data_IF_361707753605
#
_entry.id   IF_361707753605
#
_cell.length_a   1.000
_cell.length_b   1.000
_cell.length_c   1.000
_cell.angle_alpha   90.00
_cell.angle_beta   90.00
_cell.angle_gamma   90.00
#
_symmetry.space_group_name_H-M   'P 1'
#
loop_
_entity.id
_entity.type
_entity.pdbx_description
1 polymer ?
#
# COMPACT_ATOMS: atom_id res chain seq x y z
N UNK A 1 -19.83 7.37 12.36
CA UNK A 1 -18.82 6.86 11.27
C UNK A 1 -18.74 5.40 11.96
N UNK A 2 -17.88 4.61 10.64
CA UNK A 2 -18.02 3.60 10.64
C UNK A 2 -16.74 2.95 11.88
N UNK A 3 -17.25 1.60 12.40
CA UNK A 3 -16.06 1.47 13.83
C UNK A 3 -16.18 -0.35 13.46
N UNK A 4 -15.40 -0.95 13.65
CA UNK A 4 -14.67 -2.15 13.50
C UNK A 4 -14.46 -2.99 14.87
N UNK A 5 -14.75 -3.59 15.55
CA UNK A 5 -13.57 -4.08 16.67
C UNK A 5 -13.25 -5.42 16.74
N UNK A 6 -14.20 -6.42 16.08
CA UNK A 6 -13.90 -7.67 15.90
C UNK A 6 -12.98 -8.18 14.82
N UNK A 7 -12.08 -8.93 15.34
CA UNK A 7 -11.43 -9.68 14.37
C UNK A 7 -11.51 -10.82 13.66
N UNK A 8 -13.01 -11.25 13.40
CA UNK A 8 -13.35 -11.89 12.74
C UNK A 8 -14.79 -11.17 11.72
N UNK A 9 -14.80 -10.39 11.99
CA UNK A 9 -15.76 -9.56 10.73
C UNK A 9 -15.02 -9.88 9.32
N UNK A 10 -16.09 -9.98 8.48
CA UNK A 10 -15.90 -10.83 7.33
C UNK A 10 -15.02 -9.67 6.45
N UNK A 11 -15.16 -8.50 6.87
CA UNK A 11 -14.20 -7.25 6.00
C UNK A 11 -12.65 -7.42 6.65
N UNK A 12 -12.67 -7.87 7.68
CA UNK A 12 -11.40 -7.64 8.25
C UNK A 12 -10.64 -9.33 7.84
N UNK A 13 -11.12 -10.29 7.98
CA UNK A 13 -10.60 -11.40 7.20
C UNK A 13 -10.62 -11.09 5.70
N UNK A 14 -11.26 -10.50 4.81
CA UNK A 14 -10.89 -10.25 3.48
C UNK A 14 -9.03 -9.18 3.51
N UNK A 15 -9.13 -8.50 4.19
CA UNK A 15 -8.20 -7.18 4.46
C UNK A 15 -6.88 -8.43 4.80
N UNK A 16 -6.82 -9.32 5.77
CA UNK A 16 -5.73 -10.73 6.11
C UNK A 16 -5.74 -11.34 4.35
N UNK A 17 -6.72 -11.45 4.21
CA UNK A 17 -6.24 -12.39 2.28
C UNK A 17 -5.54 -11.82 1.49
N UNK A 18 -5.76 -9.66 1.45
CA UNK A 18 -4.85 -9.07 0.35
C UNK A 18 -3.27 -9.30 0.84
N UNK A 19 -3.07 -9.04 2.57
CA UNK A 19 -2.24 -9.01 3.29
C UNK A 19 -1.36 -10.49 2.67
N UNK A 20 -2.01 -11.35 3.03
CA UNK A 20 -1.06 -12.85 2.89
C UNK A 20 -0.99 -13.35 1.25
N UNK A 21 -1.91 -13.15 0.40
CA UNK A 21 -1.82 -13.88 -1.12
C UNK A 21 -1.73 -12.65 -2.01
N UNK A 22 -1.10 -12.86 -2.83
CA UNK A 22 -1.02 -12.20 -4.45
C UNK A 22 -2.25 -12.04 -4.76
N UNK A 23 -2.76 -13.72 -5.39
CA UNK A 23 -4.20 -14.14 -5.93
C UNK A 23 -5.14 -13.05 -5.40
N UNK A 24 -5.61 -12.91 -3.84
CA UNK A 24 -6.29 -11.96 -3.70
C UNK A 24 -5.99 -10.40 -3.65
N UNK A 25 -4.83 -9.91 -4.22
CA UNK A 25 -4.78 -8.55 -4.47
C UNK A 25 -4.87 -8.46 -5.94
N UNK A 26 -4.86 -9.32 -6.70
CA UNK A 26 -4.37 -9.24 -8.23
C UNK A 26 -6.51 -9.71 -8.50
N UNK A 27 -7.11 -10.31 -7.81
CA UNK A 27 -8.59 -10.14 -8.41
C UNK A 27 -9.70 -9.05 -7.83
N UNK A 28 -9.14 -8.28 -6.36
CA UNK A 28 -9.60 -7.03 -6.23
C UNK A 28 -9.06 -6.42 -6.94
N UNK A 29 -8.27 -6.03 -7.25
CA UNK A 29 -7.28 -5.12 -7.88
C UNK A 29 -6.87 -3.77 -6.55
N UNK A 30 -6.65 -4.59 -5.46
CA UNK A 30 -6.41 -3.61 -4.19
C UNK A 30 -5.54 -4.74 -3.32
N UNK A 31 -4.52 -3.25 -2.57
CA UNK A 31 -3.32 -3.57 -1.69
C UNK A 31 -3.51 -2.96 -0.57
N UNK A 32 -2.98 -3.26 0.31
CA UNK A 32 -2.82 -2.33 2.19
C UNK A 32 -1.44 -1.67 1.91
N UNK A 33 -1.64 -0.32 2.51
CA UNK A 33 -0.69 0.22 2.38
C UNK A 33 -0.40 0.53 4.63
N UNK A 34 0.50 0.44 5.16
CA UNK A 34 0.51 0.93 6.57
C UNK A 34 1.71 1.84 6.94
N UNK A 35 1.12 3.06 7.42
CA UNK A 35 1.88 4.04 7.72
C UNK A 35 1.41 5.39 7.18
N UNK A 36 1.64 6.17 8.28
CA UNK A 36 1.15 7.94 7.29
C UNK A 36 1.91 7.87 6.28
N UNK A 37 3.27 7.82 6.27
CA UNK A 37 4.28 8.54 5.32
C UNK A 37 4.50 7.87 4.36
N UNK A 38 4.23 6.30 3.83
CA UNK A 38 3.56 5.33 2.71
C UNK A 38 2.20 5.86 2.16
N UNK A 39 1.31 6.30 2.98
CA UNK A 39 -0.01 6.68 2.75
C UNK A 39 0.11 8.12 1.56
N UNK A 40 0.79 9.10 2.78
CA UNK A 40 1.04 10.21 2.24
C UNK A 40 1.90 9.97 0.76
N UNK A 41 2.83 9.11 0.78
CA UNK A 41 3.81 8.46 -0.75
C UNK A 41 2.77 8.28 -1.78
N UNK A 42 1.38 7.25 -1.50
CA UNK A 42 1.34 6.41 -2.35
C UNK A 42 0.09 7.57 -2.77
N UNK A 43 -0.58 8.19 -2.10
CA UNK A 43 -1.37 9.58 -2.32
C UNK A 43 -0.45 10.70 -3.44
N UNK A 44 0.49 11.64 -2.83
CA UNK A 44 1.37 11.95 -3.87
C UNK A 44 1.74 10.91 -5.47
N UNK A 45 1.92 10.03 -5.51
CA UNK A 45 2.40 8.75 -6.29
C UNK A 45 0.85 8.78 -7.19
N UNK A 46 0.06 9.24 -6.73
CA UNK A 46 -1.68 9.15 -7.61
C UNK A 46 -2.15 7.75 -7.79
N UNK A 47 -1.67 7.18 -6.54
CA UNK A 47 -2.57 5.86 -5.56
C UNK A 47 -3.87 6.38 -5.19
N UNK A 48 -5.03 5.71 -5.83
CA UNK A 48 -6.52 6.04 -5.55
C UNK A 48 -6.89 5.62 -4.08
N UNK A 49 -6.96 5.76 -3.08
CA UNK A 49 -6.68 5.21 -1.70
C UNK A 49 -8.60 5.27 -1.37
N UNK A 50 -9.33 4.09 -1.08
CA UNK A 50 -10.02 3.57 -0.79
C UNK A 50 -11.08 4.02 0.59
N UNK A 51 -10.05 3.61 1.69
CA UNK A 51 -10.52 3.22 3.11
C UNK A 51 -9.38 3.66 3.36
N UNK A 52 -9.32 3.84 4.62
CA UNK A 52 -8.35 4.33 5.71
C UNK A 52 -8.87 3.65 7.11
N UNK A 53 -8.08 2.63 7.76
CA UNK A 53 -8.55 2.60 8.77
C UNK A 53 -7.27 2.41 10.11
N UNK A 54 -8.14 3.70 11.13
CA UNK A 54 -7.05 3.94 12.27
C UNK A 54 -7.65 3.30 13.46
N UNK A 55 -6.56 3.65 14.41
CA UNK A 55 -6.63 3.43 16.08
C UNK A 55 -7.23 4.84 16.27
N UNK A 56 -7.91 5.29 16.93
CA UNK A 56 -8.43 6.60 17.51
C UNK A 56 -7.69 6.96 18.45
N UNK A 57 -7.28 6.48 19.80
CA UNK A 57 -6.53 6.14 20.18
C UNK A 57 -5.10 6.48 19.96
N UNK A 58 -4.55 6.69 18.88
CA UNK A 58 -3.41 7.28 18.57
C UNK A 58 -3.72 8.33 17.00
N UNK A 59 -4.74 8.41 16.28
CA UNK A 59 -4.75 9.22 15.65
C UNK A 59 -6.06 10.36 15.31
N UNK A 60 -6.57 11.50 15.49
CA UNK A 60 -7.51 12.01 15.34
C UNK A 60 -8.15 11.62 13.56
N UNK A 61 -9.60 11.88 13.72
CA UNK A 61 -10.00 11.96 12.25
C UNK A 61 -9.82 13.17 11.88
N UNK A 62 -9.72 14.39 12.20
CA UNK A 62 -8.78 15.21 11.15
C UNK A 62 -7.51 15.03 10.98
N UNK A 63 -6.62 14.75 11.89
CA UNK A 63 -5.23 13.97 11.18
C UNK A 63 -5.52 13.28 10.24
N UNK A 64 -6.17 12.02 10.27
CA UNK A 64 -6.28 10.97 8.99
C UNK A 64 -7.05 11.32 7.91
N UNK A 65 -7.86 12.77 7.81
CA UNK A 65 -8.43 13.18 6.86
C UNK A 65 -7.46 13.84 5.95
N UNK A 66 -6.61 14.36 6.40
CA UNK A 66 -5.63 15.74 6.05
C UNK A 66 -4.76 14.62 4.83
N UNK A 67 -4.31 13.41 5.23
CA UNK A 67 -3.76 12.35 4.89
C UNK A 67 -3.74 11.75 2.75
N UNK A 68 -5.10 12.20 3.30
CA UNK A 68 -5.65 10.96 1.53
C UNK A 68 -6.75 11.68 1.00
N UNK A 69 -7.52 13.08 1.35
CA UNK A 69 -8.20 13.92 0.72
C UNK A 69 -9.46 13.41 1.24
N UNK A 70 -10.71 14.30 1.19
CA UNK A 70 -12.14 13.96 1.74
C UNK A 70 -13.00 12.94 0.67
N UNK A 71 -12.67 12.25 -0.06
CA UNK A 71 -13.63 10.94 -0.76
C UNK A 71 -13.05 9.43 -0.33
N UNK A 72 -12.29 9.53 0.88
CA UNK A 72 -11.81 8.40 1.64
C UNK A 72 -12.83 7.67 2.52
N UNK A 73 -13.41 6.47 2.46
CA UNK A 73 -14.10 5.68 3.60
C UNK A 73 -13.07 5.91 5.19
N UNK A 74 -13.47 5.97 6.03
CA UNK A 74 -12.57 6.65 7.01
C UNK A 74 -13.20 5.28 8.26
N UNK A 75 -12.37 4.38 8.82
CA UNK A 75 -13.10 3.42 9.75
C UNK A 75 -12.13 3.43 11.05
N UNK A 76 -12.77 3.54 12.05
CA UNK A 76 -12.47 3.32 13.48
C UNK A 76 -11.97 1.83 13.76
N UNK A 77 -11.18 1.30 14.35
CA UNK A 77 -11.16 0.14 14.04
C UNK A 77 -10.80 -0.24 15.39
N UNK A 78 -10.42 -1.08 16.45
CA UNK A 78 -9.46 -1.81 17.69
C UNK A 78 -8.36 -2.37 18.01
N UNK A 79 -7.65 -2.11 18.62
CA UNK A 79 -6.46 -2.63 18.48
C UNK A 79 -6.01 -4.06 18.25
N UNK A 80 -6.81 -4.71 18.78
CA UNK A 80 -7.26 -6.16 18.39
C UNK A 80 -6.64 -6.55 16.93
N UNK A 81 -7.56 -5.39 16.15
CA UNK A 81 -8.25 -5.42 14.77
C UNK A 81 -6.93 -5.05 14.02
N UNK A 82 -6.27 -3.95 14.08
CA UNK A 82 -4.86 -3.40 14.09
C UNK A 82 -3.49 -4.16 14.27
N UNK A 83 -3.99 -4.76 15.37
CA UNK A 83 -2.50 -5.97 15.50
C UNK A 83 -2.75 -7.41 14.65
N UNK A 84 -3.71 -7.38 14.22
CA UNK A 84 -3.99 -8.28 13.02
C UNK A 84 -3.41 -8.38 11.88
N UNK A 85 -3.79 -6.60 11.38
CA UNK A 85 -3.53 -6.05 9.84
C UNK A 85 -2.23 -5.69 10.00
N UNK A 86 -1.33 -5.15 10.72
CA UNK A 86 -0.12 -4.77 10.71
C UNK A 86 0.74 -5.66 10.75
N UNK A 87 1.33 -5.27 10.41
CA UNK A 87 3.60 -6.03 9.21
C UNK A 87 4.16 -5.75 10.48
N UNK A 88 3.97 -4.59 10.90
CA UNK A 88 5.07 -4.25 12.24
C UNK A 88 4.79 -4.42 13.44
N UNK A 89 5.21 -4.65 14.35
CA UNK A 89 4.56 -4.10 15.79
C UNK A 89 4.76 -2.66 16.10
N UNK A 90 5.56 -2.38 15.97
CA UNK A 90 5.55 -0.38 15.89
C UNK A 90 5.25 0.47 15.11
N UNK A 91 3.69 0.74 14.92
CA UNK A 91 3.29 1.25 13.66
C UNK A 91 2.64 2.17 14.25
N UNK A 92 2.26 2.85 13.38
CA UNK A 92 1.67 4.46 13.35
C UNK A 92 -0.02 4.55 13.60
N UNK A 93 -0.73 2.99 13.93
CA UNK A 93 -1.82 2.87 13.92
C UNK A 93 -2.89 2.83 12.86
N UNK A 94 -2.23 3.00 11.62
CA UNK A 94 -2.88 3.78 10.23
C UNK A 94 -2.70 2.41 9.36
N UNK A 95 -3.75 2.15 8.82
CA UNK A 95 -3.59 1.31 7.50
C UNK A 95 -4.72 1.92 6.05
N UNK A 96 -4.38 1.74 5.12
CA UNK A 96 -5.05 2.09 4.03
C UNK A 96 -5.28 1.05 2.93
N UNK A 97 -6.01 0.94 2.33
CA UNK A 97 -6.87 0.22 1.21
C UNK A 97 -6.60 1.17 -0.27
N UNK A 98 -5.56 0.75 -1.22
CA UNK A 98 -5.53 1.67 -2.39
C UNK A 98 -5.47 0.45 -3.75
N UNK A 99 -6.08 1.22 -4.79
CA UNK A 99 -6.28 0.79 -5.92
C UNK A 99 -5.02 0.09 -6.70
N UNK A 100 -4.85 -0.91 -6.82
CA UNK A 100 -3.50 -0.99 -7.77
C UNK A 100 -3.63 0.05 -8.79
N UNK A 101 -2.80 0.30 -9.65
CA UNK A 101 -2.20 0.83 -10.94
C UNK A 101 -1.38 -0.41 -12.08
N UNK A 102 -2.64 -0.38 -13.39
CA UNK A 102 -2.01 -1.09 -14.58
C UNK A 102 -0.71 -0.50 -14.69
N UNK A 103 0.59 -1.39 -14.00
CA UNK A 103 1.57 -0.61 -14.73
C UNK A 103 2.28 -1.87 -15.93
N UNK A 104 1.67 -1.38 -17.75
CA UNK A 104 2.31 -2.13 -18.28
C UNK A 104 3.73 -1.05 -19.35
N UNK A 105 4.32 -1.76 -20.31
CA UNK A 105 5.25 -0.97 -20.85
C UNK A 105 5.22 0.15 -21.79
N UNK A 106 3.88 -0.07 -22.50
CA UNK A 106 3.26 0.87 -23.64
C UNK A 106 2.58 2.25 -22.84
N UNK A 107 3.13 2.14 -21.21
CA UNK A 107 2.36 3.21 -20.78
C UNK A 107 3.55 4.15 -20.10
N UNK A 108 4.59 3.41 -20.68
CA UNK A 108 6.22 3.84 -19.85
C UNK A 108 6.27 5.98 -20.59
N UNK A 109 6.46 6.66 -20.02
CA UNK A 109 6.61 7.86 -20.24
C UNK A 109 8.34 8.39 -20.59
N UNK A 110 8.78 8.38 -20.84
CA UNK A 110 10.61 7.87 -21.16
C UNK A 110 11.33 9.31 -21.34
N UNK A 111 12.28 9.89 -21.02
CA UNK A 111 12.60 11.02 -21.72
C UNK A 111 13.78 10.85 -22.65
N UNK A 112 14.72 11.22 -23.39
CA UNK A 112 15.62 11.73 -24.50
C UNK A 112 16.90 10.06 -24.06
N UNK A 113 17.25 10.23 -22.95
CA UNK A 113 18.22 9.76 -22.62
C UNK A 113 17.95 8.96 -20.86
N UNK A 114 16.69 7.89 -21.21
CA UNK A 114 16.74 6.91 -19.98
C UNK A 114 17.82 6.23 -19.23
N UNK A 115 17.59 6.17 -17.59
CA UNK A 115 18.12 5.25 -17.05
C UNK A 115 17.31 4.38 -16.99
N UNK A 116 17.25 3.12 -17.32
CA UNK A 116 16.28 2.14 -16.97
C UNK A 116 16.98 0.60 -15.92
N UNK A 117 16.86 0.20 -14.83
CA UNK A 117 16.76 -0.98 -14.16
C UNK A 117 15.94 -2.09 -14.44
N UNK A 118 16.71 -3.20 -15.33
CA UNK A 118 15.55 -4.08 -14.93
C UNK A 118 16.45 -5.84 -14.46
N UNK A 119 14.89 -6.14 -13.92
CA UNK A 119 15.60 -6.88 -12.40
C UNK A 119 15.01 -8.18 -12.96
N UNK A 120 15.52 -9.27 -13.07
CA UNK A 120 15.09 -10.65 -13.77
C UNK A 120 15.09 -11.47 -12.32
N UNK A 121 13.47 -11.91 -12.37
CA UNK A 121 13.32 -13.07 -11.75
C UNK A 121 13.18 -12.21 -9.86
N UNK A 122 13.23 -11.62 -9.59
CA UNK A 122 13.46 -11.17 -7.70
C UNK A 122 12.24 -11.92 -6.95
N UNK A 123 12.73 -13.12 -6.36
CA UNK A 123 12.55 -14.02 -5.29
C UNK A 123 11.63 -13.29 -4.49
N UNK A 124 12.72 -12.35 -3.75
CA UNK A 124 11.65 -11.66 -2.00
C UNK A 124 11.18 -10.55 -2.28
N UNK A 125 9.92 -10.58 -1.68
CA UNK A 125 9.12 -8.82 -2.03
C UNK A 125 10.74 -7.62 -1.27
N UNK A 126 11.15 -8.23 -0.25
CA UNK A 126 12.18 -7.38 0.46
C UNK A 126 13.71 -6.65 -0.62
N UNK A 127 13.75 -7.80 -1.28
CA UNK A 127 14.62 -7.00 -2.54
C UNK A 127 14.28 -6.78 -3.37
N UNK A 128 12.62 -6.56 -3.74
CA UNK A 128 12.22 -5.61 -4.91
C UNK A 128 12.10 -4.54 -4.18
N UNK A 129 11.49 -4.16 -3.27
CA UNK A 129 12.05 -2.69 -1.99
C UNK A 129 13.07 -2.28 -2.20
N UNK A 130 14.14 -3.02 -1.87
CA UNK A 130 15.31 -1.89 -1.83
C UNK A 130 15.95 -2.28 -3.29
N UNK A 131 15.69 -2.67 -4.47
CA UNK A 131 16.07 -2.37 -5.45
C UNK A 131 15.16 -0.97 -5.98
N UNK A 132 14.06 -0.66 -5.60
CA UNK A 132 12.70 0.32 -5.99
C UNK A 132 13.56 1.71 -5.36
N UNK A 133 13.94 1.55 -4.09
CA UNK A 133 14.85 2.70 -3.09
C UNK A 133 15.82 3.01 -3.93
N UNK A 134 16.78 1.70 -4.12
CA UNK A 134 18.23 2.07 -5.16
C UNK A 134 17.50 2.42 -5.97
N UNK A 135 17.31 2.53 -6.93
CA UNK A 135 16.30 3.29 -8.01
C UNK A 135 16.25 4.56 -8.55
N UNK A 136 15.46 5.07 -7.12
CA UNK A 136 14.73 6.06 -7.17
C UNK A 136 15.90 7.25 -6.27
N UNK A 137 16.84 6.37 -5.32
CA UNK A 137 17.99 7.37 -5.08
C UNK A 137 19.06 7.55 -5.98
N UNK A 138 18.89 6.64 -6.80
CA UNK A 138 20.15 7.06 -8.67
C UNK A 138 19.17 7.73 -9.48
N UNK A 139 17.52 7.91 -9.62
CA UNK A 139 17.60 8.84 -10.63
C UNK A 139 16.79 8.32 -11.51
N UNK A 140 16.80 6.94 -11.69
CA UNK A 140 16.12 5.95 -12.72
C UNK A 140 14.76 6.61 -13.13
N UNK A 141 14.64 6.34 -14.57
CA UNK A 141 13.47 6.83 -14.98
C UNK A 141 12.05 5.65 -14.84
N UNK A 142 12.76 4.27 -14.96
CA UNK A 142 12.04 3.05 -14.58
C UNK A 142 13.05 1.83 -13.98
N UNK A 143 12.20 1.41 -13.62
CA UNK A 143 12.47 -0.61 -13.02
C UNK A 143 11.16 -1.04 -13.23
N UNK A 144 12.03 -2.14 -14.34
CA UNK A 144 11.15 -3.11 -14.98
C UNK A 144 11.22 -4.17 -14.06
N UNK A 145 10.18 -5.29 -13.65
CA UNK A 145 10.22 -6.97 -12.92
C UNK A 145 10.21 -7.00 -14.09
N UNK A 146 10.66 -8.36 -14.27
CA UNK A 146 10.92 -9.09 -15.38
C UNK A 146 11.04 -10.36 -14.70
N UNK A 147 9.46 -11.26 -14.98
CA UNK A 147 9.63 -12.52 -14.77
C UNK A 147 9.33 -12.95 -13.11
N UNK A 148 8.82 -12.15 -12.11
CA UNK A 148 8.55 -11.91 -10.85
C UNK A 148 8.20 -13.26 -9.69
N UNK A 149 8.64 -13.99 -9.25
CA UNK A 149 8.71 -15.25 -8.87
C UNK A 149 8.22 -14.82 -7.28
N UNK A 150 7.59 -13.51 -6.90
CA UNK A 150 6.59 -13.09 -5.39
C UNK A 150 5.78 -12.51 -5.89
#
# INVERSE_FOLDING_TARGET
MKQISSSQNPFIKSLVQLQEKAKARRQSGTFLIEGQREIQLAHKGGYSIETILYLPDMLTEAQVKDLAGRQVEFIEISREVYQKLAYRDTTEGIIAIAKSKTLDLDGLELGENPLILVAEAPEKPGNIGALLRTADAAGMDAVIIANPKS
#
